data_IF_877100716301
#
_entry.id   IF_877100716301
#
_cell.length_a   1.000
_cell.length_b   1.000
_cell.length_c   1.000
_cell.angle_alpha   90.00
_cell.angle_beta   90.00
_cell.angle_gamma   90.00
#
_symmetry.space_group_name_H-M   'P 1'
#
loop_
_entity.id
_entity.type
_entity.pdbx_description
1 polymer ?
#
# COMPACT_ATOMS: atom_id res chain seq x y z
N UNK A 1 -5.25 17.34 -5.51
CA UNK A 1 -5.54 16.26 -5.36
C UNK A 1 -4.18 15.87 -4.22
N UNK A 2 -4.92 15.19 -2.77
CA UNK A 2 -4.19 15.03 -2.12
C UNK A 2 -3.25 13.81 -2.30
N UNK A 3 -1.95 13.19 -1.51
CA UNK A 3 -1.72 12.03 -1.95
C UNK A 3 -2.15 10.61 -2.18
N UNK A 4 -2.98 10.27 -1.54
CA UNK A 4 -3.75 9.43 -1.25
C UNK A 4 -4.76 9.39 -2.71
N UNK A 5 -5.55 10.79 -3.03
CA UNK A 5 -6.42 10.51 -4.03
C UNK A 5 -5.76 10.20 -5.46
N UNK A 6 -4.28 10.89 -5.40
CA UNK A 6 -3.40 10.74 -6.52
C UNK A 6 -2.70 9.15 -6.88
N UNK A 7 -2.51 8.56 -5.73
CA UNK A 7 -2.30 7.03 -5.97
C UNK A 7 -3.49 6.13 -5.73
N UNK A 8 -4.47 6.80 -5.77
CA UNK A 8 -5.89 5.92 -5.73
C UNK A 8 -5.81 5.49 -7.34
N UNK A 9 -5.88 6.72 -8.03
CA UNK A 9 -6.26 7.28 -9.63
C UNK A 9 -5.07 6.47 -9.87
N UNK A 10 -3.64 6.48 -9.88
CA UNK A 10 -3.07 5.56 -10.86
C UNK A 10 -2.61 4.55 -10.39
N UNK A 11 -3.49 4.00 -8.77
CA UNK A 11 -3.74 2.08 -8.75
C UNK A 11 -5.09 2.04 -9.81
N UNK A 12 -5.82 2.38 -9.75
CA UNK A 12 -6.96 2.56 -10.49
C UNK A 12 -7.03 2.42 -12.32
N UNK A 13 -5.60 3.61 -12.69
CA UNK A 13 -5.28 3.54 -13.99
C UNK A 13 -4.40 2.14 -14.50
N UNK A 14 -3.67 1.62 -13.75
CA UNK A 14 -2.76 0.49 -13.55
C UNK A 14 -3.41 -0.92 -13.77
N UNK A 15 -4.96 -0.83 -12.82
CA UNK A 15 -5.59 -1.97 -12.84
C UNK A 15 -6.28 -2.05 -13.68
N UNK A 16 -6.87 -0.90 -14.63
CA UNK A 16 -7.55 -1.05 -16.19
C UNK A 16 -6.33 -1.45 -17.53
N UNK A 17 -5.31 -0.82 -17.31
CA UNK A 17 -4.47 -0.93 -18.41
C UNK A 17 -3.80 -2.42 -18.33
N UNK A 18 -3.79 -3.44 -16.87
CA UNK A 18 -3.11 -4.23 -17.19
C UNK A 18 -4.41 -5.79 -17.08
N UNK A 19 -5.66 -4.91 -17.09
CA UNK A 19 -6.86 -5.90 -17.24
C UNK A 19 -6.68 -7.31 -17.81
N UNK A 20 -7.13 -8.11 -16.80
CA UNK A 20 -6.73 -9.76 -17.26
C UNK A 20 -5.15 -10.25 -17.67
N UNK A 21 -4.66 -9.29 -16.94
CA UNK A 21 -2.99 -10.27 -16.40
C UNK A 21 -2.88 -10.56 -14.67
N UNK A 22 -1.86 -11.18 -14.40
CA UNK A 22 -2.19 -11.01 -12.86
C UNK A 22 -0.99 -10.19 -12.47
N UNK A 23 -1.70 -9.09 -11.37
CA UNK A 23 -0.85 -7.67 -11.44
C UNK A 23 -0.98 -8.27 -9.48
N UNK A 24 0.36 -7.45 -9.55
CA UNK A 24 0.50 -7.38 -7.85
C UNK A 24 1.42 -5.65 -7.63
N UNK A 25 0.70 -5.13 -6.45
CA UNK A 25 0.93 -3.65 -6.38
C UNK A 25 1.76 -3.89 -5.48
N UNK A 26 3.07 -3.32 -5.13
CA UNK A 26 4.18 -3.12 -4.05
C UNK A 26 4.60 -1.55 -3.77
N UNK A 27 3.80 -1.21 -2.28
CA UNK A 27 3.99 -0.37 -2.17
C UNK A 27 5.56 -0.17 -0.78
N UNK A 28 6.24 0.67 -1.35
CA UNK A 28 7.70 1.09 -0.82
C UNK A 28 7.42 2.55 0.12
N UNK A 29 8.17 2.87 0.74
CA UNK A 29 8.98 4.28 1.54
C UNK A 29 9.54 4.04 2.83
N UNK A 30 10.24 4.80 2.93
CA UNK A 30 11.75 5.29 3.76
C UNK A 30 11.24 6.29 4.86
N UNK A 31 10.99 6.39 6.16
CA UNK A 31 11.59 7.53 6.96
C UNK A 31 9.68 7.19 6.97
N UNK A 32 9.58 8.98 7.21
CA UNK A 32 7.65 9.71 6.96
C UNK A 32 6.90 8.76 5.87
N UNK A 33 8.07 8.48 4.71
CA UNK A 33 7.37 7.16 3.59
C UNK A 33 7.11 6.26 3.99
N UNK A 34 7.54 5.66 5.02
CA UNK A 34 7.38 4.40 5.41
C UNK A 34 6.03 3.92 6.37
N UNK A 35 5.63 5.29 7.07
CA UNK A 35 4.16 5.55 7.53
C UNK A 35 3.38 5.75 6.29
N UNK A 36 3.66 6.87 5.61
CA UNK A 36 2.60 6.89 4.68
C UNK A 36 2.41 5.56 3.67
N UNK A 37 2.88 4.60 3.21
CA UNK A 37 2.78 3.46 2.62
C UNK A 37 2.43 2.67 3.31
N UNK A 38 2.23 2.42 4.62
CA UNK A 38 1.39 1.55 5.31
C UNK A 38 -0.40 2.68 5.48
N UNK A 39 -0.45 3.72 5.13
CA UNK A 39 -1.79 4.35 5.99
C UNK A 39 -2.05 4.51 3.91
N UNK A 40 -1.38 4.50 3.35
CA UNK A 40 -2.54 4.39 1.80
C UNK A 40 -2.84 3.36 1.46
N UNK A 41 -2.59 2.23 1.86
CA UNK A 41 -2.56 0.56 1.61
C UNK A 41 -4.12 0.13 2.19
N UNK A 42 -4.98 1.11 3.00
CA UNK A 42 -6.08 0.88 3.38
C UNK A 42 -7.28 1.08 2.28
N UNK A 43 -6.89 2.17 2.07
CA UNK A 43 -7.36 3.08 0.61
C UNK A 43 -7.19 2.16 -0.22
N UNK A 44 -5.95 1.62 -0.82
CA UNK A 44 -5.73 0.45 -1.96
C UNK A 44 -6.39 -0.15 -1.87
N UNK A 45 -6.90 -0.69 -1.04
CA UNK A 45 -7.83 -2.44 -0.60
C UNK A 45 -9.12 -2.18 -0.79
N UNK A 46 -9.25 -0.73 -0.37
CA UNK A 46 -11.13 -0.47 -0.77
C UNK A 46 -11.62 0.05 -1.72
N UNK A 47 -10.39 0.34 -2.95
CA UNK A 47 -10.66 1.28 -3.97
C UNK A 47 -11.27 0.59 -5.30
N UNK A 48 -11.35 -0.72 -4.73
CA UNK A 48 -11.89 -1.68 -6.08
C UNK A 48 -12.14 -2.94 -5.68
N UNK A 49 -13.22 -3.74 -5.98
CA UNK A 49 -13.93 -4.71 -6.00
C UNK A 49 -12.73 -6.11 -5.90
N UNK A 50 -12.05 -5.88 -7.32
CA UNK A 50 -10.48 -6.84 -7.46
C UNK A 50 -9.61 -6.31 -7.58
N UNK A 51 -9.18 -6.38 -6.28
CA UNK A 51 -7.98 -5.50 -6.02
C UNK A 51 -6.88 -6.62 -5.73
N UNK A 52 -6.04 -6.67 -6.58
CA UNK A 52 -4.65 -7.10 -6.84
C UNK A 52 -3.68 -7.26 -5.47
N UNK A 53 -3.52 -8.49 -5.28
CA UNK A 53 -1.94 -8.51 -4.13
C UNK A 53 -1.64 -7.54 -3.46
N UNK A 54 -1.74 -6.71 -2.54
CA UNK A 54 -0.52 -5.89 -2.16
C UNK A 54 -0.01 -6.26 -0.81
N UNK A 55 1.35 -5.73 -1.66
CA UNK A 55 2.58 -5.47 -0.90
C UNK A 55 3.45 -4.46 -0.24
N UNK A 56 3.59 -4.16 1.01
CA UNK A 56 3.92 -2.89 1.74
C UNK A 56 5.34 -3.52 2.20
N UNK A 57 6.56 -2.45 1.50
CA UNK A 57 7.81 -2.71 2.32
C UNK A 57 8.39 -1.20 2.45
N UNK A 58 8.24 -1.05 4.69
CA UNK A 58 8.48 -0.09 4.83
C UNK A 58 10.06 0.17 5.66
N UNK A 59 10.83 0.78 5.37
CA UNK A 59 12.03 1.36 5.88
C UNK A 59 12.57 2.81 7.14
N UNK A 60 13.06 2.16 8.37
CA UNK A 60 13.32 3.51 8.70
C UNK A 60 11.91 3.90 9.48
N UNK A 61 10.62 4.03 9.37
CA UNK A 61 9.16 4.14 9.64
C UNK A 61 9.28 4.51 10.54
N UNK A 62 8.86 5.71 11.04
CA UNK A 62 7.95 6.27 12.70
C UNK A 62 6.92 5.65 13.15
N UNK A 63 6.60 4.96 14.19
CA UNK A 63 6.13 4.24 15.00
C UNK A 63 4.47 4.24 15.07
N UNK A 64 4.18 5.36 15.03
CA UNK A 64 2.65 6.04 14.44
C UNK A 64 1.35 4.95 14.18
N UNK A 65 2.09 3.98 13.60
CA UNK A 65 0.54 2.83 12.89
C UNK A 65 0.75 2.18 14.06
N UNK A 66 -0.26 1.83 14.44
CA UNK A 66 -1.34 0.52 15.01
C UNK A 66 -0.91 -0.78 14.45
N UNK A 67 -0.69 -1.71 14.68
CA UNK A 67 -0.23 -2.98 13.79
C UNK A 67 -1.93 -3.61 13.77
N UNK A 68 -3.09 -3.91 14.59
CA UNK A 68 -4.13 -4.44 14.64
C UNK A 68 -4.71 -3.71 13.01
N UNK A 69 -4.43 -3.44 12.46
CA UNK A 69 -5.48 -3.10 11.51
C UNK A 69 -4.96 -4.25 10.23
N UNK A 70 -3.28 -3.75 9.74
CA UNK A 70 -2.83 -4.34 9.17
C UNK A 70 -2.86 -5.86 9.06
N UNK A 71 -3.74 -6.47 9.89
CA UNK A 71 -2.95 -8.59 9.99
C UNK A 71 -4.67 -8.99 9.68
N UNK A 72 -5.49 -8.39 9.04
CA UNK A 72 -6.87 -8.32 8.72
C UNK A 72 -7.29 -8.37 7.33
N UNK A 73 -6.03 -8.06 6.70
CA UNK A 73 -6.08 -8.00 5.36
C UNK A 73 -5.56 -8.84 4.29
N UNK A 74 -5.61 -9.06 2.93
CA UNK A 74 -5.29 -9.62 2.21
C UNK A 74 -3.76 -8.25 1.91
N UNK A 75 -2.89 -7.92 2.66
CA UNK A 75 -1.78 -7.35 2.67
C UNK A 75 -0.85 -8.27 3.34
N UNK A 76 0.74 -8.43 2.87
CA UNK A 76 1.95 -8.73 3.22
C UNK A 76 2.75 -7.16 3.66
N UNK A 77 2.67 -6.93 4.93
CA UNK A 77 3.80 -6.27 5.11
C UNK A 77 5.32 -6.42 5.84
N UNK A 78 6.24 -6.24 5.14
CA UNK A 78 7.87 -6.06 6.04
C UNK A 78 8.13 -4.61 6.03
N UNK A 79 8.28 -4.59 7.63
CA UNK A 79 9.34 -3.55 8.29
C UNK A 79 10.78 -4.17 8.55
N UNK A 80 11.50 -2.84 7.52
CA UNK A 80 12.97 -3.24 8.12
C UNK A 80 13.52 -2.15 8.39
N UNK A 81 14.25 -2.49 10.00
CA UNK A 81 14.62 -0.75 10.83
C UNK A 81 16.07 -1.49 10.55
N UNK A 82 16.81 -0.14 9.97
CA UNK A 82 18.35 -0.17 10.77
C UNK A 82 18.23 -0.25 12.21
N UNK A 83 18.89 -1.11 12.54
CA UNK A 83 19.35 -1.00 14.46
C UNK A 83 20.86 -0.24 14.01
#
# INVERSE_FOLDING_TARGET
LSLAESVMEEVKRLIEVYKGEALGITITGHSLGATLALLVVDDVNTCCNDVPPVAVFSFGGLGVVTRNKLTTQNVKVLRIANL
#
